data_IF_073319691516
#
_entry.id   IF_073319691516
#
_cell.length_a   1.000
_cell.length_b   1.000
_cell.length_c   1.000
_cell.angle_alpha   90.00
_cell.angle_beta   90.00
_cell.angle_gamma   90.00
#
_symmetry.space_group_name_H-M   'P 1'
#
loop_
_entity.id
_entity.type
_entity.pdbx_description
1 polymer ?
#
# COMPACT_ATOMS: atom_id res chain seq x y z
N UNK A 1 11.08 27.54 2.05
CA UNK A 1 11.60 26.77 3.16
C UNK A 1 10.90 25.37 3.18
N UNK A 2 9.48 25.45 2.35
CA UNK A 2 8.68 24.11 2.22
C UNK A 2 9.47 23.16 1.50
N UNK A 3 9.44 23.77 0.04
CA UNK A 3 10.55 23.20 -1.30
C UNK A 3 11.69 22.19 -0.43
N UNK A 4 12.57 23.05 -0.05
CA UNK A 4 13.43 22.00 0.82
C UNK A 4 13.29 20.72 2.00
N UNK A 5 12.37 20.92 2.70
CA UNK A 5 11.73 19.83 2.97
C UNK A 5 10.53 18.74 2.16
N UNK A 6 10.24 19.16 1.52
CA UNK A 6 9.76 18.73 0.46
C UNK A 6 10.56 17.26 -0.36
N UNK A 7 11.72 18.52 -0.95
CA UNK A 7 12.97 17.68 -1.04
C UNK A 7 13.34 16.56 -0.57
N UNK A 8 13.42 16.78 1.07
CA UNK A 8 14.48 16.15 1.78
C UNK A 8 13.07 14.58 2.15
N UNK A 9 11.91 14.79 2.06
CA UNK A 9 11.32 14.05 2.03
C UNK A 9 10.94 13.08 1.10
N UNK A 10 10.98 13.41 -0.18
CA UNK A 10 10.98 12.95 -1.71
C UNK A 10 12.56 12.16 -1.39
N UNK A 11 14.00 12.65 -0.68
CA UNK A 11 14.64 12.16 -1.55
C UNK A 11 15.21 10.70 -0.05
N UNK A 12 14.01 10.28 0.77
CA UNK A 12 14.50 9.24 1.75
C UNK A 12 13.90 7.82 1.23
N UNK A 13 13.80 7.65 -0.68
CA UNK A 13 13.17 6.64 -1.08
C UNK A 13 14.17 5.47 -0.48
N UNK A 14 13.61 5.09 0.49
CA UNK A 14 14.09 3.53 0.95
C UNK A 14 14.38 2.84 -0.23
N UNK A 15 15.44 2.01 -0.51
CA UNK A 15 15.33 0.78 -1.50
C UNK A 15 14.28 0.12 -1.84
N UNK A 16 13.35 -0.40 -1.19
CA UNK A 16 12.26 -1.09 -0.91
C UNK A 16 11.19 -0.68 -1.23
N UNK A 17 11.43 0.74 -1.36
CA UNK A 17 9.78 1.62 -2.38
C UNK A 17 9.80 1.58 -3.53
N UNK A 18 11.52 2.29 -3.90
CA UNK A 18 11.61 2.17 -5.25
C UNK A 18 11.19 0.17 -6.04
N UNK A 19 11.98 -0.09 -5.11
CA UNK A 19 11.86 -1.67 -6.02
C UNK A 19 10.15 -2.07 -5.62
N UNK A 20 9.22 -1.48 -4.56
CA UNK A 20 7.81 -1.45 -5.05
C UNK A 20 7.34 -0.89 -6.23
N UNK A 21 7.89 0.33 -6.15
CA UNK A 21 7.27 1.14 -7.55
C UNK A 21 7.96 0.77 -8.83
N UNK A 22 9.09 0.24 -8.56
CA UNK A 22 9.50 -0.52 -10.14
C UNK A 22 8.45 -1.94 -10.15
N UNK A 23 8.11 -2.60 -9.74
CA UNK A 23 7.56 -4.03 -9.77
C UNK A 23 6.11 -3.16 -10.51
N UNK A 24 5.02 -2.20 -9.88
CA UNK A 24 3.63 -1.51 -10.74
C UNK A 24 4.04 -1.20 -12.10
N UNK A 25 5.01 -1.03 -12.49
CA UNK A 25 5.09 -0.13 -13.57
C UNK A 25 5.45 -1.26 -15.01
N UNK A 26 5.09 -2.54 -14.16
CA UNK A 26 4.91 -3.30 -15.03
C UNK A 26 3.11 -3.41 -14.82
N UNK A 27 2.59 -2.92 -16.12
CA UNK A 27 1.09 -2.97 -16.02
C UNK A 27 0.23 -4.08 -15.87
N UNK A 28 -0.12 -4.36 -14.72
CA UNK A 28 -0.87 -5.54 -14.05
C UNK A 28 -2.24 -5.39 -14.64
N UNK A 29 -2.68 -4.11 -15.04
CA UNK A 29 -4.11 -4.50 -15.02
C UNK A 29 -4.56 -5.22 -15.90
N UNK A 30 -3.76 -5.10 -16.88
CA UNK A 30 -3.91 -5.54 -18.61
C UNK A 30 -3.34 -7.11 -18.37
N UNK A 31 -2.81 -7.51 -17.49
CA UNK A 31 -2.13 -9.12 -17.74
C UNK A 31 -3.36 -9.70 -16.70
N UNK A 32 -3.96 -8.88 -15.54
CA UNK A 32 -4.72 -9.25 -14.99
C UNK A 32 -6.11 -9.51 -16.03
N UNK A 33 -6.47 -8.68 -16.75
CA UNK A 33 -7.61 -8.79 -17.63
C UNK A 33 -7.24 -9.75 -18.64
N UNK A 34 -6.28 -10.16 -19.35
CA UNK A 34 -6.20 -11.00 -20.09
C UNK A 34 -6.21 -12.49 -19.68
N UNK A 35 -5.68 -12.94 -18.54
CA UNK A 35 -5.37 -13.87 -17.80
C UNK A 35 -6.98 -14.16 -17.17
N UNK A 36 -7.82 -13.59 -16.87
CA UNK A 36 -9.31 -13.66 -16.36
C UNK A 36 -9.84 -13.85 -17.69
N UNK A 37 -9.89 -12.99 -18.74
CA UNK A 37 -10.80 -13.79 -20.21
C UNK A 37 -10.27 -14.71 -20.80
N UNK A 38 -9.45 -15.26 -20.97
CA UNK A 38 -8.37 -16.09 -21.84
C UNK A 38 -7.61 -17.20 -20.80
N UNK A 39 -8.29 -17.92 -20.19
CA UNK A 39 -8.22 -19.23 -19.80
C UNK A 39 -6.61 -20.32 -20.12
N UNK A 40 -7.19 -20.54 -21.33
CA UNK A 40 -6.02 -21.01 -21.92
C UNK A 40 -4.63 -20.35 -21.98
N UNK A 41 -4.69 -18.74 -22.03
CA UNK A 41 -3.56 -18.03 -22.23
C UNK A 41 -2.47 -18.40 -21.05
N UNK A 42 -3.20 -18.55 -19.62
CA UNK A 42 -2.58 -18.58 -18.22
C UNK A 42 -1.49 -20.07 -18.49
N UNK A 43 -1.19 -20.90 -19.27
CA UNK A 43 -0.32 -22.02 -19.49
C UNK A 43 0.94 -20.83 -19.73
N UNK A 44 0.46 -20.20 -20.80
CA UNK A 44 1.91 -18.88 -22.02
C UNK A 44 1.69 -18.19 -20.86
N UNK A 45 1.39 -17.28 -20.53
CA UNK A 45 1.75 -16.70 -19.01
C UNK A 45 2.21 -17.24 -17.80
N UNK A 46 2.20 -18.72 -17.64
CA UNK A 46 2.83 -19.65 -16.46
C UNK A 46 4.30 -19.46 -16.93
N UNK A 47 4.62 -19.55 -18.27
CA UNK A 47 6.21 -20.13 -18.98
C UNK A 47 6.74 -18.79 -19.15
N UNK A 48 5.65 -17.78 -19.57
CA UNK A 48 6.53 -16.24 -19.61
C UNK A 48 6.82 -15.57 -18.66
N UNK A 49 6.46 -15.47 -17.79
CA UNK A 49 6.54 -14.79 -16.28
C UNK A 49 7.37 -15.87 -15.69
N UNK A 50 7.97 -17.11 -15.87
CA UNK A 50 9.56 -17.78 -15.37
C UNK A 50 10.02 -17.12 -15.74
N UNK A 51 10.25 -16.28 -16.88
CA UNK A 51 11.97 -15.72 -17.46
C UNK A 51 11.70 -14.46 -17.47
N UNK A 52 11.20 -14.02 -16.58
CA UNK A 52 10.56 -12.55 -16.46
C UNK A 52 11.49 -11.77 -15.32
N UNK A 53 12.50 -10.94 -15.80
CA UNK A 53 12.95 -10.56 -15.00
C UNK A 53 12.50 -9.52 -13.19
N UNK A 54 11.20 -9.57 -13.24
CA UNK A 54 10.65 -9.60 -12.15
C UNK A 54 10.77 -10.08 -10.96
N UNK A 55 11.37 -11.36 -11.37
CA UNK A 55 11.60 -12.60 -10.24
C UNK A 55 12.81 -12.02 -9.40
N UNK A 56 13.91 -11.14 -9.82
CA UNK A 56 15.04 -10.43 -9.07
C UNK A 56 13.96 -9.64 -8.03
N UNK A 57 13.28 -8.94 -8.04
CA UNK A 57 12.64 -7.87 -7.44
C UNK A 57 11.57 -8.51 -6.48
N UNK A 58 10.71 -9.32 -6.72
CA UNK A 58 9.90 -10.14 -6.08
C UNK A 58 10.71 -10.65 -5.19
N UNK A 59 11.86 -10.99 -5.38
CA UNK A 59 12.86 -12.07 -4.48
C UNK A 59 13.43 -10.79 -3.71
N UNK A 60 13.62 -9.63 -3.63
CA UNK A 60 14.18 -8.63 -3.43
C UNK A 60 13.16 -7.97 -1.96
N UNK A 61 12.14 -8.04 -2.32
CA UNK A 61 11.12 -7.66 -1.53
C UNK A 61 10.45 -8.97 -0.28
N UNK A 62 10.55 -9.81 -1.13
CA UNK A 62 10.17 -10.94 -0.25
C UNK A 62 11.64 -11.33 0.84
N UNK A 63 13.19 -10.98 0.66
CA UNK A 63 13.76 -11.18 1.27
C UNK A 63 13.39 -10.37 2.31
N UNK A 64 13.30 -9.13 2.11
CA UNK A 64 12.71 -8.09 3.04
C UNK A 64 11.52 -8.09 4.47
N UNK A 65 10.59 -9.09 3.51
CA UNK A 65 9.58 -9.11 4.45
C UNK A 65 9.98 -10.09 5.17
N UNK A 66 10.98 -11.27 5.04
CA UNK A 66 11.25 -12.47 5.90
C UNK A 66 12.39 -12.05 7.09
N UNK A 67 13.03 -10.28 6.70
CA UNK A 67 13.84 -10.09 7.36
C UNK A 67 13.22 -9.35 8.79
N UNK A 68 11.73 -8.39 7.93
CA UNK A 68 11.02 -7.74 8.98
C UNK A 68 10.10 -9.02 10.19
N UNK A 69 9.90 -9.98 9.49
CA UNK A 69 9.08 -11.08 10.14
C UNK A 69 9.89 -11.55 11.15
N UNK A 70 11.39 -12.07 10.81
CA UNK A 70 12.07 -12.16 11.79
C UNK A 70 12.32 -11.24 12.55
N UNK A 71 12.73 -9.98 12.87
CA UNK A 71 13.22 -9.00 13.45
C UNK A 71 12.06 -8.86 14.91
N UNK A 72 10.53 -9.25 14.07
CA UNK A 72 9.03 -9.01 14.60
C UNK A 72 9.32 -10.30 16.09
N UNK A 73 9.40 -11.29 15.14
CA UNK A 73 9.60 -12.59 16.31
C UNK A 73 11.12 -12.95 17.63
N UNK A 74 11.97 -12.71 16.81
CA UNK A 74 13.07 -11.45 17.65
C UNK A 74 12.72 -10.70 18.95
N UNK A 75 11.54 -9.72 18.95
CA UNK A 75 11.31 -8.76 19.78
C UNK A 75 10.36 -9.29 19.93
N UNK A 76 10.36 -9.88 21.52
CA UNK A 76 9.40 -9.97 22.46
C UNK A 76 8.72 -8.79 22.99
N UNK A 77 7.23 -8.89 22.04
CA UNK A 77 5.83 -7.65 22.25
C UNK A 77 6.41 -6.55 23.13
N UNK A 78 5.72 -5.77 22.06
CA UNK A 78 5.52 -4.43 23.16
C UNK A 78 4.06 -4.58 22.95
N UNK A 79 3.57 -4.35 23.95
CA UNK A 79 1.71 -4.93 23.96
C UNK A 79 0.87 -4.24 23.44
N UNK A 80 1.54 -2.87 22.71
CA UNK A 80 0.34 -2.05 22.63
C UNK A 80 -0.05 -1.88 20.94
N UNK A 81 0.76 -2.92 20.23
CA UNK A 81 0.26 -2.77 18.69
C UNK A 81 -0.04 -3.87 17.95
N UNK A 82 -1.13 -4.05 18.43
CA UNK A 82 -1.71 -5.20 17.26
C UNK A 82 -2.03 -4.98 15.66
N UNK A 83 -1.48 -5.45 14.99
CA UNK A 83 -1.48 -5.26 13.47
C UNK A 83 -1.89 -6.44 12.73
N UNK A 84 -1.95 -6.61 11.71
CA UNK A 84 -2.15 -7.33 10.59
C UNK A 84 -1.26 -8.91 10.66
N UNK A 85 0.16 -8.05 10.64
CA UNK A 85 1.09 -9.06 10.65
C UNK A 85 1.46 -9.64 12.10
N UNK A 86 0.99 -9.08 12.88
CA UNK A 86 1.11 -9.37 14.43
C UNK A 86 0.01 -10.78 14.32
N UNK A 87 -1.36 -10.61 13.97
CA UNK A 87 -2.33 -11.38 13.81
C UNK A 87 -1.85 -12.53 13.27
N UNK A 88 -0.76 -12.42 11.99
CA UNK A 88 -0.65 -13.72 11.15
C UNK A 88 0.63 -14.23 11.95
N UNK A 89 1.27 -13.44 12.59
CA UNK A 89 1.97 -14.84 13.23
C UNK A 89 1.18 -15.17 14.56
N UNK A 90 0.25 -14.43 15.49
CA UNK A 90 -0.22 -15.55 16.18
C UNK A 90 -1.02 -16.50 15.43
N UNK A 91 -1.37 -16.47 14.36
CA UNK A 91 -2.13 -17.63 13.91
C UNK A 91 -1.33 -18.73 13.52
N UNK A 92 -0.09 -18.31 13.21
CA UNK A 92 1.10 -19.21 12.51
C UNK A 92 1.78 -19.85 13.90
N UNK A 93 1.85 -19.50 15.47
CA UNK A 93 2.49 -19.99 16.64
C UNK A 93 1.62 -20.93 16.83
N UNK A 94 -0.01 -21.03 16.79
CA UNK A 94 -0.90 -22.01 16.91
C UNK A 94 -1.17 -21.85 18.42
N UNK A 95 -2.98 -21.65 18.62
CA UNK A 95 -3.14 -21.51 20.09
C UNK A 95 -3.00 -23.44 20.83
N UNK A 96 -3.07 -23.02 22.13
CA UNK A 96 -3.31 -24.24 22.65
C UNK A 96 -4.24 -24.94 22.56
N UNK A 97 -5.05 -24.56 21.41
CA UNK A 97 -6.29 -25.65 21.66
C UNK A 97 -6.22 -25.92 19.50
N UNK A 98 -5.23 -26.02 18.97
CA UNK A 98 -4.97 -26.77 17.58
C UNK A 98 -3.77 -26.29 16.85
N UNK A 99 -3.66 -27.39 15.59
CA UNK A 99 -2.60 -27.13 14.75
C UNK A 99 -2.51 -25.39 14.16
N UNK A 100 -1.01 -25.34 13.60
CA UNK A 100 -0.54 -23.61 13.22
C UNK A 100 -1.78 -24.00 12.10
N UNK A 101 -2.24 -22.78 11.51
CA UNK A 101 -2.90 -22.37 10.67
C UNK A 101 -2.63 -22.24 9.05
N UNK A 102 -1.10 -21.46 9.81
CA UNK A 102 -0.73 -20.51 8.48
C UNK A 102 0.98 -21.15 9.01
N UNK A 103 1.66 -21.65 7.74
CA UNK A 103 3.13 -21.34 7.31
C UNK A 103 3.88 -20.17 7.30
N UNK A 104 4.92 -20.26 7.23
CA UNK A 104 5.94 -19.34 7.34
C UNK A 104 5.72 -18.51 5.64
N UNK A 105 5.58 -19.36 4.43
CA UNK A 105 5.55 -18.40 3.47
C UNK A 105 4.83 -18.22 3.19
N UNK A 106 3.45 -18.74 3.97
CA UNK A 106 1.88 -18.34 3.94
C UNK A 106 1.69 -16.76 4.18
N UNK A 107 2.60 -16.64 5.58
CA UNK A 107 2.67 -15.45 6.15
C UNK A 107 3.34 -14.27 5.04
N UNK A 108 4.44 -14.64 4.93
CA UNK A 108 5.67 -13.64 4.12
C UNK A 108 4.46 -13.23 3.17
N UNK A 109 3.60 -14.37 2.03
CA UNK A 109 2.64 -14.26 0.76
C UNK A 109 1.76 -13.18 1.17
N UNK A 110 0.89 -13.31 2.42
CA UNK A 110 0.08 -12.25 2.90
C UNK A 110 0.60 -11.27 2.70
N UNK A 111 1.76 -10.81 3.77
CA UNK A 111 2.55 -9.35 3.76
C UNK A 111 3.04 -8.84 3.01
N UNK A 112 3.42 -10.03 1.81
CA UNK A 112 3.76 -9.36 0.06
C UNK A 112 2.13 -8.54 -0.02
N UNK A 113 1.06 -9.09 -0.24
CA UNK A 113 -0.40 -9.19 -1.18
C UNK A 113 -0.46 -7.34 -0.30
N UNK A 114 -0.44 -7.37 1.17
CA UNK A 114 -1.30 -6.20 2.26
C UNK A 114 -0.39 -5.17 1.44
N UNK A 115 0.97 -5.32 1.45
CA UNK A 115 2.23 -4.17 0.84
C UNK A 115 2.28 -4.21 -0.49
N UNK A 116 1.43 -4.71 -1.41
CA UNK A 116 0.89 -4.29 -2.92
C UNK A 116 -0.16 -4.18 -2.94
N UNK A 117 -0.84 -4.35 -2.32
CA UNK A 117 -2.59 -3.59 -2.67
C UNK A 117 -3.06 -2.36 -2.01
N UNK A 118 -2.05 -2.15 -0.70
CA UNK A 118 -2.35 -1.13 -0.11
C UNK A 118 -1.35 -0.17 -0.32
N UNK A 119 -0.08 -0.09 -1.18
CA UNK A 119 0.60 0.77 -1.51
C UNK A 119 0.57 1.38 -3.26
N UNK A 120 -0.09 1.04 -4.02
CA UNK A 120 -0.34 1.12 -5.28
C UNK A 120 -0.99 1.74 -5.61
N UNK A 121 -2.67 1.22 -5.00
CA UNK A 121 -4.20 1.96 -4.56
C UNK A 121 -4.20 3.22 -3.68
N UNK A 122 -3.09 3.44 -2.83
CA UNK A 122 -3.22 4.49 -2.23
C UNK A 122 -2.59 5.14 -2.65
N UNK A 123 -1.00 5.08 -2.91
CA UNK A 123 -0.30 6.08 -3.75
C UNK A 123 -0.94 6.59 -5.37
N UNK A 124 -1.64 5.97 -5.81
CA UNK A 124 -2.28 6.40 -6.94
C UNK A 124 -3.26 7.21 -6.66
N UNK A 125 -3.93 7.37 -5.81
CA UNK A 125 -5.34 7.89 -5.17
C UNK A 125 -4.77 9.23 -4.75
N UNK A 126 -3.99 9.52 -3.54
CA UNK A 126 -3.28 10.36 -3.07
C UNK A 126 -3.09 11.39 -4.45
N UNK A 127 -1.87 10.16 -5.35
CA UNK A 127 -1.55 11.40 -6.67
C UNK A 127 -2.74 12.26 -7.61
N UNK A 128 -3.87 11.48 -7.44
CA UNK A 128 -5.09 12.38 -8.51
C UNK A 128 -5.73 13.18 -7.67
N UNK A 129 -5.66 12.83 -6.13
CA UNK A 129 -6.28 13.60 -5.52
C UNK A 129 -5.30 15.44 -5.24
N UNK A 130 -4.08 15.24 -5.45
CA UNK A 130 -2.68 16.13 -5.38
C UNK A 130 -3.09 16.75 -6.23
N UNK A 131 -3.27 16.15 -7.91
CA UNK A 131 -3.23 16.28 -8.86
C UNK A 131 -5.21 17.16 -9.29
N UNK A 132 -5.93 16.89 -8.81
CA UNK A 132 -7.02 18.09 -8.74
C UNK A 132 -6.66 18.90 -7.74
N UNK A 133 -6.26 19.17 -7.01
CA UNK A 133 -6.22 20.15 -5.65
C UNK A 133 -5.00 21.06 -6.18
N UNK A 134 -4.33 21.33 -7.58
CA UNK A 134 -3.14 21.56 -7.97
C UNK A 134 -4.24 22.25 -9.23
N UNK A 135 -4.96 21.78 -9.80
CA UNK A 135 -6.01 22.58 -10.49
C UNK A 135 -7.11 23.47 -10.06
N UNK A 136 -7.76 23.26 -8.74
CA UNK A 136 -8.57 23.85 -8.74
C UNK A 136 -8.54 24.96 -7.16
N UNK A 137 -6.82 26.20 -7.31
CA UNK A 137 -7.05 26.56 -5.89
C UNK A 137 -7.45 26.94 -4.97
N UNK A 138 -9.00 27.19 -5.44
CA UNK A 138 -10.49 28.13 -4.58
C UNK A 138 -10.90 26.63 -3.85
N UNK A 139 -10.37 25.22 -4.53
CA UNK A 139 -11.06 23.95 -3.52
C UNK A 139 -10.01 23.65 -2.30
N UNK A 140 -8.59 24.14 -2.60
CA UNK A 140 -7.91 23.99 -1.81
C UNK A 140 -7.50 24.97 -0.83
N UNK A 141 -8.20 26.03 -0.96
CA UNK A 141 -8.29 26.98 0.17
C UNK A 141 -9.06 26.77 0.83
N UNK A 142 -10.34 26.51 0.55
CA UNK A 142 -11.70 25.79 1.23
C UNK A 142 -11.43 24.65 2.28
N UNK A 143 -10.26 23.57 1.84
CA UNK A 143 -9.60 22.98 2.53
C UNK A 143 -8.47 23.18 3.55
N UNK A 144 -7.87 24.22 3.17
CA UNK A 144 -7.40 24.58 4.42
C UNK A 144 -8.40 25.64 5.38
N UNK A 145 -9.41 26.62 5.18
CA UNK A 145 -10.32 27.07 6.00
C UNK A 145 -10.82 25.77 7.24
N UNK A 146 -11.33 24.61 6.66
CA UNK A 146 -11.56 23.48 7.19
C UNK A 146 -10.77 23.20 8.28
N UNK A 147 -9.62 22.84 7.58
CA UNK A 147 -8.36 22.08 8.45
C UNK A 147 -7.82 23.19 9.58
N UNK A 148 -7.77 24.57 9.59
CA UNK A 148 -7.40 25.74 10.30
C UNK A 148 -8.52 26.14 11.40
N UNK A 149 -9.95 25.73 11.09
CA UNK A 149 -10.70 25.93 12.27
C UNK A 149 -10.47 25.01 13.47
N UNK A 150 -10.00 24.08 13.47
CA UNK A 150 -9.52 22.98 13.91
C UNK A 150 -8.28 23.47 15.55
N UNK A 151 -7.93 24.93 15.21
CA UNK A 151 -7.07 25.45 16.30
C UNK A 151 -6.10 24.88 16.68
N UNK A 152 -5.52 23.35 16.90
CA UNK A 152 -5.20 22.47 17.31
C UNK A 152 -4.27 21.00 16.02
N UNK A 153 -3.56 20.76 16.52
CA UNK A 153 -2.89 19.74 15.45
C UNK A 153 -4.06 18.41 15.61
N UNK A 154 -4.39 17.78 14.36
CA UNK A 154 -5.08 16.98 14.02
C UNK A 154 -5.26 16.10 14.56
N UNK A 155 -6.21 15.44 15.09
CA UNK A 155 -6.29 13.99 15.48
C UNK A 155 -7.65 13.21 14.94
N UNK A 156 -7.01 11.61 15.65
CA UNK A 156 -7.76 10.84 14.10
C UNK A 156 -9.43 11.01 14.81
N UNK A 157 -9.72 11.48 16.05
CA UNK A 157 -11.54 11.83 16.23
C UNK A 157 -11.84 12.94 15.38
N UNK A 158 -11.38 13.63 15.15
CA UNK A 158 -11.41 14.81 13.73
C UNK A 158 -12.03 14.54 12.23
N UNK A 159 -11.26 13.17 12.15
CA UNK A 159 -11.69 12.95 10.69
C UNK A 159 -13.06 13.34 10.26
N UNK A 160 -13.76 12.22 11.74
CA UNK A 160 -15.43 12.87 11.12
C UNK A 160 -15.80 14.27 10.95
N UNK A 161 -14.85 15.21 11.12
CA UNK A 161 -15.41 17.06 10.81
C UNK A 161 -14.74 17.37 9.60
N UNK A 162 -14.07 17.09 9.00
CA UNK A 162 -13.00 17.12 7.67
C UNK A 162 -14.18 16.86 6.70
N UNK A 163 -15.46 16.87 6.68
CA UNK A 163 -16.35 16.46 5.36
C UNK A 163 -16.31 17.67 4.15
N UNK A 164 -15.48 18.10 4.05
CA UNK A 164 -15.80 18.65 2.53
C UNK A 164 -14.24 18.35 1.96
N UNK A 165 -13.01 18.25 2.56
CA UNK A 165 -11.98 17.07 2.49
C UNK A 165 -12.48 15.80 2.04
N UNK A 166 -13.26 14.91 2.53
CA UNK A 166 -13.77 13.45 2.52
C UNK A 166 -14.77 13.84 1.21
N UNK A 167 -15.67 14.82 1.14
CA UNK A 167 -16.02 14.87 -0.48
C UNK A 167 -15.16 15.09 -1.77
N UNK A 168 -13.95 16.02 -1.35
CA UNK A 168 -12.94 16.29 -2.66
C UNK A 168 -11.97 14.71 -2.60
N UNK A 169 -11.67 13.83 -1.53
CA UNK A 169 -11.13 12.58 -2.11
C UNK A 169 -12.01 12.04 -2.76
N UNK A 170 -13.57 12.15 -3.04
CA UNK A 170 -14.66 11.00 -2.79
C UNK A 170 -14.48 11.20 -4.57
N UNK A 171 -15.19 12.73 -4.89
CA UNK A 171 -14.77 13.37 -6.19
C UNK A 171 -13.60 13.42 -6.80
N UNK A 172 -12.52 12.98 -6.60
CA UNK A 172 -11.58 12.71 -7.22
C UNK A 172 -11.04 11.49 -7.40
N UNK A 173 -11.67 10.14 -6.68
CA UNK A 173 -11.59 8.84 -6.88
C UNK A 173 -13.06 8.58 -8.12
N UNK A 174 -13.72 9.46 -7.93
CA UNK A 174 -15.03 9.58 -9.10
C UNK A 174 -14.56 9.95 -10.44
N UNK A 175 -13.65 11.12 -10.26
CA UNK A 175 -12.98 11.13 -11.56
C UNK A 175 -11.78 10.55 -12.02
N UNK A 176 -11.09 9.93 -11.19
CA UNK A 176 -9.93 9.10 -11.63
C UNK A 176 -9.71 7.94 -10.50
N UNK A 177 -10.42 7.05 -10.85
CA UNK A 177 -10.46 5.48 -9.77
C UNK A 177 -8.88 5.18 -9.74
N UNK A 178 -8.54 4.65 -8.55
CA UNK A 178 -6.83 4.19 -8.75
C UNK A 178 -6.83 2.65 -9.20
N UNK A 179 -8.18 1.88 -9.28
CA UNK A 179 -8.05 1.00 -10.10
C UNK A 179 -9.32 0.95 -11.10
N UNK A 180 -9.01 1.37 -12.87
CA UNK A 180 -10.04 1.22 -13.47
C UNK A 180 -10.55 -0.26 -13.85
N UNK A 181 -12.11 -0.18 -13.75
CA UNK A 181 -12.96 -1.36 -13.34
C UNK A 181 -12.94 -1.88 -15.30
#
# INVERSE_FOLDING_TARGET
QISRLMIHFCNQQHEILVAVRNLFRLDLSRIVVLLVCFPGLRAVFRMLFRFAPSHKLIKFVLGHLKSVIQQRRNQKEDPVLVDALHLLLEASEGDRKGPALLNDDEIIWNAYVFLLAGYETTSTALSYVCHCLSLHPDVQERIFEELKSLERPLKYEDMAELRYLELVILESMRLYPPVPL
#
